data_IF_495388641328
#
_entry.id   IF_495388641328
#
_cell.length_a   1.000
_cell.length_b   1.000
_cell.length_c   1.000
_cell.angle_alpha   90.00
_cell.angle_beta   90.00
_cell.angle_gamma   90.00
#
_symmetry.space_group_name_H-M   'P 1'
#
loop_
_entity.id
_entity.type
_entity.pdbx_description
1 polymer ?
#
# COMPACT_ATOMS: atom_id res chain seq x y z
N UNK A 1 -58.76 -2.30 -27.89
CA UNK A 1 -58.61 -3.57 -26.79
C UNK A 1 -58.17 -2.07 -25.49
N UNK A 2 -58.81 -1.67 -24.75
CA UNK A 2 -58.63 -0.75 -23.30
C UNK A 2 -57.94 -2.07 -22.38
N UNK A 3 -57.43 -1.79 -21.16
CA UNK A 3 -56.52 -0.74 -20.05
C UNK A 3 -56.12 -1.37 -18.86
N UNK A 4 -55.32 -0.97 -18.11
CA UNK A 4 -54.91 -1.69 -16.88
C UNK A 4 -54.16 -2.23 -16.33
N UNK A 5 -53.68 -2.67 -15.49
CA UNK A 5 -52.85 -1.77 -14.22
C UNK A 5 -53.51 -2.56 -13.31
N UNK A 6 -52.49 -3.07 -12.42
CA UNK A 6 -51.91 -3.40 -10.91
C UNK A 6 -53.14 -3.91 -10.09
N UNK A 7 -52.63 -4.43 -9.28
CA UNK A 7 -52.40 -4.97 -7.25
C UNK A 7 -53.70 -4.74 -6.51
N UNK A 8 -53.51 -5.54 -5.49
CA UNK A 8 -53.72 -5.95 -4.30
C UNK A 8 -54.93 -6.36 -3.59
N UNK A 9 -54.60 -7.64 -2.95
CA UNK A 9 -54.90 -7.87 -1.53
C UNK A 9 -56.26 -8.51 -1.47
N UNK A 10 -56.86 -9.61 -0.77
CA UNK A 10 -57.57 -9.45 0.92
C UNK A 10 -56.99 -11.04 1.18
N UNK A 11 -56.29 -11.01 2.32
CA UNK A 11 -56.50 -11.76 3.84
C UNK A 11 -57.42 -12.55 4.01
N UNK A 12 -57.10 -13.27 5.01
CA UNK A 12 -57.93 -13.89 6.35
C UNK A 12 -57.03 -14.43 7.87
N UNK A 13 -57.66 -14.10 8.74
CA UNK A 13 -56.61 -14.69 9.94
C UNK A 13 -57.08 -15.22 10.78
N UNK A 14 -56.74 -15.49 11.85
CA UNK A 14 -56.83 -16.01 13.49
C UNK A 14 -56.25 -16.76 14.06
N UNK A 15 -55.39 -16.60 15.35
CA UNK A 15 -55.84 -16.91 16.72
C UNK A 15 -55.00 -18.07 17.36
N UNK A 16 -54.44 -18.63 18.04
CA UNK A 16 -54.49 -17.75 19.46
C UNK A 16 -53.25 -17.80 20.51
N UNK A 17 -52.90 -16.65 21.31
CA UNK A 17 -52.17 -16.64 22.27
C UNK A 17 -51.58 -18.17 23.55
N UNK A 18 -50.50 -17.64 23.83
CA UNK A 18 -50.15 -17.58 25.71
C UNK A 18 -48.45 -17.68 25.74
N UNK A 19 -47.98 -16.83 26.19
CA UNK A 19 -47.47 -16.30 28.01
C UNK A 19 -46.05 -17.09 28.01
N UNK A 20 -44.85 -16.35 28.42
CA UNK A 20 -43.70 -16.25 28.76
C UNK A 20 -43.87 -17.15 30.00
N UNK A 21 -42.81 -17.60 30.62
CA UNK A 21 -42.16 -17.16 31.87
C UNK A 21 -40.89 -16.99 31.84
N UNK A 22 -39.74 -16.55 32.82
CA UNK A 22 -38.61 -16.47 33.19
C UNK A 22 -37.54 -17.08 33.70
N UNK A 23 -36.40 -16.81 33.70
CA UNK A 23 -35.40 -16.76 34.87
C UNK A 23 -35.26 -18.04 35.37
N UNK A 24 -33.70 -18.58 35.29
CA UNK A 24 -33.14 -19.13 35.81
C UNK A 24 -31.31 -18.89 35.97
N UNK A 25 -30.53 -18.50 37.12
CA UNK A 25 -29.29 -18.04 37.52
C UNK A 25 -28.40 -19.04 37.24
N UNK A 26 -27.51 -18.51 37.15
CA UNK A 26 -25.97 -18.93 38.13
C UNK A 26 -24.67 -18.45 37.40
N UNK A 27 -23.79 -17.61 37.25
CA UNK A 27 -23.36 -17.30 39.39
C UNK A 27 -22.31 -16.38 38.71
N UNK A 28 -22.33 -14.93 39.85
CA UNK A 28 -21.17 -14.11 40.22
C UNK A 28 -19.50 -15.12 39.96
N UNK A 29 -18.98 -14.42 39.18
CA UNK A 29 -17.40 -13.52 39.74
C UNK A 29 -17.36 -12.47 39.32
N UNK A 30 -17.25 -11.85 40.33
CA UNK A 30 -16.51 -10.65 40.33
C UNK A 30 -15.53 -10.64 39.99
N UNK A 31 -14.68 -10.25 39.42
CA UNK A 31 -12.92 -9.72 38.42
C UNK A 31 -12.72 -8.48 38.32
N UNK A 32 -12.41 -8.28 39.73
CA UNK A 32 -11.80 -7.14 40.08
C UNK A 32 -10.71 -5.65 39.21
N UNK A 33 -11.58 -4.73 38.88
CA UNK A 33 -10.58 -3.86 38.27
C UNK A 33 -9.19 -3.60 38.48
N UNK A 34 -8.34 -4.10 37.78
CA UNK A 34 -7.18 -3.53 37.94
C UNK A 34 -6.54 -1.92 38.08
N UNK A 35 -6.02 -1.37 39.14
CA UNK A 35 -5.30 -0.28 38.99
C UNK A 35 -4.58 -0.36 37.92
N UNK A 36 -4.58 0.63 36.74
CA UNK A 36 -3.09 1.12 36.47
C UNK A 36 -1.76 0.38 36.57
N UNK A 37 -0.79 0.31 36.10
CA UNK A 37 -0.42 1.26 34.62
C UNK A 37 -1.20 0.70 32.90
N UNK A 38 -1.33 1.01 32.12
CA UNK A 38 -2.47 0.06 31.31
C UNK A 38 -1.04 -0.61 30.68
N UNK A 39 -0.26 -1.58 29.86
CA UNK A 39 0.31 -2.55 29.45
C UNK A 39 -1.13 -2.76 28.39
N UNK A 40 -1.42 -2.27 27.30
CA UNK A 40 -2.46 -2.66 26.72
C UNK A 40 -2.52 -3.53 25.87
N UNK A 41 -3.39 -4.59 25.84
CA UNK A 41 -3.02 -6.22 25.30
C UNK A 41 -3.20 -5.53 23.34
N UNK A 42 -2.34 -6.59 22.63
CA UNK A 42 -1.97 -6.49 21.65
C UNK A 42 -2.64 -6.63 20.75
N UNK A 43 -3.96 -6.87 21.06
CA UNK A 43 -5.47 -7.60 20.19
C UNK A 43 -6.26 -6.64 19.54
N UNK A 44 -5.51 -5.25 19.60
CA UNK A 44 -6.83 -3.99 19.36
C UNK A 44 -5.91 -3.33 18.22
N UNK A 45 -4.79 -3.36 17.61
CA UNK A 45 -4.11 -3.03 16.52
C UNK A 45 -4.38 -3.67 15.16
N UNK A 46 -5.79 -4.20 14.64
CA UNK A 46 -6.20 -4.54 13.83
C UNK A 46 -6.16 -2.98 12.37
N UNK A 47 -5.31 -2.25 12.08
CA UNK A 47 -4.84 -2.39 10.98
C UNK A 47 -3.91 -2.15 10.15
N UNK A 48 -3.21 -3.07 9.79
CA UNK A 48 -1.83 -2.76 8.91
C UNK A 48 -2.31 -2.21 7.48
N UNK A 49 -2.35 -1.25 7.16
CA UNK A 49 -2.13 -0.58 6.09
C UNK A 49 -0.90 -0.50 5.29
N UNK A 50 -0.92 -0.93 4.37
CA UNK A 50 0.80 -1.17 3.53
C UNK A 50 0.19 -1.00 1.78
N UNK A 51 -0.59 -0.21 1.74
CA UNK A 51 -1.50 0.01 0.31
C UNK A 51 -1.56 -1.14 -0.53
N UNK A 52 -2.28 -2.51 -0.07
CA UNK A 52 -1.63 -3.62 -0.81
C UNK A 52 -0.41 -4.66 -1.48
N UNK A 53 0.33 -3.42 -0.82
CA UNK A 53 1.91 -4.14 -1.17
C UNK A 53 2.58 -5.01 0.16
N UNK A 54 2.14 -4.97 1.42
CA UNK A 54 2.35 -6.22 2.46
C UNK A 54 1.27 -6.55 3.35
N UNK A 55 1.43 -7.64 3.66
CA UNK A 55 0.03 -8.23 4.35
C UNK A 55 0.79 -8.28 5.99
N UNK A 56 1.90 -8.11 6.48
CA UNK A 56 2.62 -8.14 7.50
C UNK A 56 3.18 -6.65 7.72
N UNK A 57 3.40 -6.67 9.40
CA UNK A 57 4.09 -5.49 10.12
C UNK A 57 4.60 -5.70 11.65
N UNK A 58 5.28 -4.98 11.85
CA UNK A 58 6.49 -4.81 12.89
C UNK A 58 6.20 -3.74 13.73
N UNK A 59 5.36 -3.95 14.72
CA UNK A 59 5.65 -2.83 15.66
C UNK A 59 6.96 -2.27 16.37
N UNK A 60 7.32 -1.20 16.48
CA UNK A 60 8.23 -0.84 16.91
C UNK A 60 8.15 0.02 18.23
N UNK A 61 7.82 -0.45 19.35
CA UNK A 61 7.81 0.14 20.68
C UNK A 61 8.39 1.35 21.16
N UNK A 62 9.43 1.92 21.06
CA UNK A 62 10.25 2.19 21.67
C UNK A 62 9.72 3.60 20.53
N UNK A 63 9.09 3.65 19.54
CA UNK A 63 8.53 4.40 18.71
C UNK A 63 7.11 4.57 18.49
N UNK A 64 6.47 3.88 18.71
CA UNK A 64 4.65 3.78 19.03
C UNK A 64 4.96 3.43 17.53
N UNK A 65 5.42 2.94 16.67
CA UNK A 65 4.99 2.73 15.62
C UNK A 65 4.82 1.24 14.74
N UNK A 66 3.73 1.36 14.29
CA UNK A 66 3.56 0.12 12.88
C UNK A 66 4.02 0.13 11.87
N UNK A 67 5.09 -0.68 11.23
CA UNK A 67 5.49 -0.58 10.01
C UNK A 67 5.28 -1.75 9.10
N UNK A 68 5.01 -1.91 7.84
CA UNK A 68 4.77 -2.78 6.79
C UNK A 68 6.42 -3.19 6.86
N UNK A 69 6.46 -4.69 6.90
CA UNK A 69 7.91 -5.37 6.35
C UNK A 69 7.50 -6.12 4.91
N UNK A 70 8.59 -6.52 4.47
CA UNK A 70 8.81 -7.34 3.25
C UNK A 70 7.82 -6.87 2.14
N UNK A 71 7.97 -5.21 1.69
CA UNK A 71 7.41 -4.34 0.72
C UNK A 71 7.24 -4.91 -0.66
N UNK A 72 6.07 -5.12 -1.12
CA UNK A 72 6.41 -5.95 -2.43
C UNK A 72 6.57 -5.03 -3.90
N UNK A 73 6.23 -4.94 -4.91
CA UNK A 73 5.95 -4.10 -6.11
C UNK A 73 6.95 -3.43 -6.05
N UNK A 74 8.49 -3.41 -5.44
CA UNK A 74 9.05 -2.15 -5.72
C UNK A 74 9.52 -1.02 -4.54
N UNK A 75 8.22 -1.16 -3.81
CA UNK A 75 7.75 -0.23 -3.13
C UNK A 75 8.49 -0.77 -1.70
N UNK A 76 9.07 0.38 -0.54
CA UNK A 76 9.48 0.86 0.89
C UNK A 76 8.71 1.63 1.90
N UNK A 77 8.96 2.01 2.84
CA UNK A 77 8.06 3.18 3.81
C UNK A 77 7.68 2.07 4.66
N UNK A 78 6.90 2.77 5.75
CA UNK A 78 6.22 2.57 6.30
C UNK A 78 5.22 1.92 6.36
N UNK A 79 4.48 2.50 5.14
CA UNK A 79 3.06 1.89 4.84
C UNK A 79 3.23 1.18 3.09
N UNK A 80 4.70 1.18 2.93
CA UNK A 80 4.79 0.74 1.54
C UNK A 80 4.81 1.93 0.47
N UNK A 81 4.47 2.73 0.96
CA UNK A 81 3.71 3.98 0.11
C UNK A 81 5.04 5.23 -0.79
N UNK A 82 6.91 4.62 -0.93
CA UNK A 82 7.23 5.06 -1.66
C UNK A 82 8.09 3.38 -2.43
N UNK A 83 8.33 4.16 -3.86
CA UNK A 83 9.50 3.15 -4.42
C UNK A 83 10.93 2.96 -3.94
N UNK A 84 11.51 1.97 -3.88
CA UNK A 84 12.91 1.49 -3.58
C UNK A 84 13.98 2.69 -4.35
N UNK A 85 15.01 2.38 -4.22
CA UNK A 85 16.12 3.19 -4.79
C UNK A 85 16.28 2.10 -6.28
N UNK A 86 16.49 2.95 -7.26
CA UNK A 86 16.50 2.54 -8.96
C UNK A 86 15.06 2.24 -9.25
N UNK A 87 13.86 3.01 -8.97
CA UNK A 87 12.72 3.26 -9.01
C UNK A 87 11.73 4.29 -8.87
N UNK A 88 11.27 4.96 -9.64
CA UNK A 88 10.25 6.50 -9.90
C UNK A 88 8.77 6.00 -9.83
N UNK A 89 8.07 7.09 -8.88
CA UNK A 89 6.56 6.81 -8.80
C UNK A 89 5.91 6.91 -10.38
N UNK A 90 5.15 6.35 -10.83
CA UNK A 90 4.31 6.62 -11.77
C UNK A 90 3.09 7.35 -11.05
N UNK A 91 3.11 8.59 -11.47
CA UNK A 91 2.23 9.54 -11.47
C UNK A 91 1.17 9.64 -11.90
N UNK A 92 0.73 8.24 -12.85
CA UNK A 92 -0.44 7.66 -13.62
C UNK A 92 -1.54 6.57 -12.76
N UNK A 93 -0.74 5.70 -11.89
CA UNK A 93 -0.78 4.68 -11.19
C UNK A 93 -1.39 4.72 -9.71
N UNK A 94 -2.66 4.53 -9.60
CA UNK A 94 -3.12 4.15 -7.80
C UNK A 94 -1.68 3.75 -6.80
N UNK A 95 -1.87 4.06 -5.69
CA UNK A 95 -0.53 3.77 -4.72
C UNK A 95 -0.60 2.67 -4.68
N UNK A 96 -1.61 1.82 -4.98
CA UNK A 96 -2.34 0.20 -4.52
C UNK A 96 -1.99 -0.67 -5.21
N UNK A 97 -1.38 0.00 -7.18
CA UNK A 97 -1.34 -1.03 -8.15
C UNK A 97 0.28 -1.72 -8.17
N UNK A 98 0.20 -2.91 -8.49
CA UNK A 98 1.13 -3.32 -8.33
C UNK A 98 2.46 -2.75 -9.16
N UNK A 99 2.14 -2.02 -10.01
CA UNK A 99 2.94 -1.34 -11.34
C UNK A 99 3.35 0.49 -10.75
N UNK A 100 2.60 0.42 -9.67
CA UNK A 100 3.12 1.71 -8.94
C UNK A 100 4.41 2.25 -8.99
N UNK A 101 5.87 1.24 -9.08
CA UNK A 101 6.87 1.77 -9.03
C UNK A 101 7.72 1.29 -10.54
N UNK A 102 8.30 2.13 -11.08
CA UNK A 102 8.64 2.11 -12.57
C UNK A 102 10.17 2.04 -12.27
N UNK A 103 10.86 0.98 -12.79
CA UNK A 103 12.28 1.13 -12.86
C UNK A 103 13.10 2.18 -13.90
N UNK A 104 14.05 2.64 -12.99
CA UNK A 104 14.82 3.90 -13.52
C UNK A 104 15.38 3.24 -14.49
N UNK A 105 16.47 2.46 -14.98
CA UNK A 105 17.26 1.79 -16.46
C UNK A 105 18.81 2.75 -15.93
N UNK A 106 18.72 3.45 -15.53
CA UNK A 106 20.32 4.13 -15.53
C UNK A 106 21.30 2.91 -15.73
N UNK A 107 22.09 3.84 -16.99
CA UNK A 107 22.99 3.05 -17.45
C UNK A 107 24.52 3.42 -16.43
N UNK A 108 25.05 2.14 -15.88
CA UNK A 108 25.95 2.29 -14.59
C UNK A 108 27.02 2.99 -15.10
N UNK A 109 27.44 2.81 -16.90
CA UNK A 109 28.68 3.39 -17.36
C UNK A 109 28.22 5.18 -17.37
N UNK A 110 27.14 5.39 -17.98
CA UNK A 110 27.15 6.60 -18.52
C UNK A 110 26.17 7.36 -17.54
N UNK A 111 26.16 6.88 -16.37
CA UNK A 111 25.46 7.75 -15.18
C UNK A 111 25.91 7.83 -13.77
N UNK A 112 25.81 8.42 -13.17
CA UNK A 112 26.69 8.92 -11.77
C UNK A 112 25.99 7.75 -10.94
N UNK A 113 24.99 7.44 -11.06
CA UNK A 113 24.26 6.55 -10.05
C UNK A 113 23.11 5.80 -10.62
N UNK A 114 22.49 4.76 -9.70
CA UNK A 114 21.47 3.76 -10.46
C UNK A 114 19.78 4.74 -10.04
N UNK A 115 19.92 6.07 -9.77
CA UNK A 115 18.87 6.51 -9.10
C UNK A 115 18.36 7.82 -10.63
N UNK A 116 17.33 7.71 -10.09
CA UNK A 116 16.44 8.67 -11.31
C UNK A 116 15.56 9.43 -10.37
N UNK A 117 15.27 10.62 -11.48
CA UNK A 117 14.08 11.77 -10.83
C UNK A 117 12.96 11.25 -10.94
N UNK A 118 12.13 12.40 -10.49
CA UNK A 118 10.30 11.73 -10.43
C UNK A 118 9.71 11.24 -11.86
N UNK A 119 10.08 12.02 -12.95
CA UNK A 119 9.65 11.67 -14.30
C UNK A 119 10.96 10.29 -15.03
N UNK A 120 11.67 9.69 -14.09
CA UNK A 120 12.45 8.43 -14.78
C UNK A 120 13.96 8.93 -15.35
N UNK A 121 14.48 10.32 -15.27
CA UNK A 121 15.79 10.47 -15.90
C UNK A 121 16.67 10.49 -14.86
N UNK A 122 17.83 10.18 -15.46
CA UNK A 122 19.29 9.59 -14.54
C UNK A 122 20.40 10.79 -15.12
N UNK A 123 20.83 10.81 -13.75
CA UNK A 123 21.94 11.90 -13.70
C UNK A 123 23.03 11.53 -14.74
N UNK A 124 23.42 12.06 -15.80
CA UNK A 124 24.92 11.42 -17.04
C UNK A 124 26.26 11.77 -16.52
N UNK A 125 27.12 11.02 -16.29
CA UNK A 125 28.51 11.48 -16.47
C UNK A 125 28.93 12.48 -18.10
N UNK A 126 29.69 12.97 -17.39
CA UNK A 126 30.29 13.94 -18.61
C UNK A 126 30.40 13.27 -20.09
N UNK A 127 29.86 13.88 -21.55
CA UNK A 127 30.01 12.76 -22.27
C UNK A 127 28.54 11.86 -23.09
N UNK A 128 27.98 11.87 -21.77
CA UNK A 128 26.60 10.69 -21.86
C UNK A 128 25.51 11.71 -21.79
N UNK A 129 24.40 10.76 -22.43
CA UNK A 129 23.40 11.93 -22.82
C UNK A 129 22.19 10.75 -23.15
N UNK A 130 21.45 11.28 -22.91
CA UNK A 130 19.79 10.57 -22.57
C UNK A 130 18.93 10.32 -22.10
N UNK A 131 18.00 9.62 -21.42
CA UNK A 131 17.31 9.87 -20.21
C UNK A 131 17.52 8.90 -19.37
N UNK A 132 18.45 7.81 -19.86
CA UNK A 132 19.13 6.70 -19.30
C UNK A 132 20.27 6.90 -19.29
N UNK A 133 21.24 7.22 -19.73
CA UNK A 133 22.54 8.09 -19.89
C UNK A 133 23.00 6.93 -20.50
N UNK A 134 22.48 6.15 -22.06
CA UNK A 134 23.05 5.12 -22.94
C UNK A 134 23.42 5.99 -24.16
N UNK A 135 23.12 6.91 -24.35
CA UNK A 135 23.82 7.77 -25.89
C UNK A 135 25.31 8.37 -25.43
N UNK A 136 25.81 8.92 -26.04
CA UNK A 136 26.61 9.78 -26.14
C UNK A 136 26.27 11.22 -26.69
N UNK A 137 26.72 12.25 -26.11
CA UNK A 137 26.65 13.50 -27.08
C UNK A 137 27.44 12.98 -28.73
N UNK A 138 27.25 13.98 -29.32
CA UNK A 138 27.16 14.21 -30.72
C UNK A 138 28.80 14.07 -31.31
N UNK A 139 29.49 14.39 -30.85
CA UNK A 139 31.50 14.81 -30.20
C UNK A 139 31.61 13.40 -29.55
N UNK A 140 31.12 12.95 -29.37
CA UNK A 140 31.83 11.65 -28.18
C UNK A 140 31.48 9.88 -29.04
N UNK A 141 32.13 9.17 -28.39
CA UNK A 141 31.27 8.17 -29.42
C UNK A 141 31.68 7.07 -27.95
N UNK A 142 31.04 5.76 -28.14
CA UNK A 142 30.91 4.68 -26.77
C UNK A 142 32.29 3.78 -27.12
N UNK A 143 32.73 3.94 -25.51
CA UNK A 143 33.54 2.61 -25.70
C UNK A 143 33.69 2.68 -23.82
N UNK A 144 32.88 1.79 -23.47
CA UNK A 144 32.53 1.27 -21.96
C UNK A 144 32.62 2.57 -21.07
N UNK A 145 32.26 3.79 -21.85
CA UNK A 145 31.83 5.18 -21.93
C UNK A 145 32.13 6.08 -22.83
N UNK A 146 31.90 7.66 -22.54
CA UNK A 146 31.62 8.50 -23.84
C UNK A 146 32.98 9.25 -23.41
N UNK A 147 33.58 8.89 -24.65
CA UNK A 147 34.70 9.77 -24.73
C UNK A 147 34.56 10.48 -26.30
N UNK A 148 35.88 11.90 -26.20
CA UNK A 148 35.52 12.93 -27.39
C UNK A 148 36.49 12.08 -28.63
N UNK A 149 35.74 12.26 -29.31
CA UNK A 149 36.14 12.24 -30.89
C UNK A 149 37.27 13.67 -30.77
N UNK A 150 38.19 12.80 -31.09
CA UNK A 150 39.79 13.51 -31.64
C UNK A 150 39.67 13.65 -33.40
#
# INVERSE_FOLDING_TARGET
MADKRACFSSLQAVGTSAAAPALAKVSKLFQLRPKSPQVMPIEEFQDCECYGHSNRCSYIDFLNVVTCVSCKHNTRGQHCQHCRLGYYRNGSAELDDENVCIECNCNQIGSLHDRCNETGFCECREGAAGPKCDDCLPTHYWRQGCYLLC
#
